data_IF_050271258274
#
_entry.id   IF_050271258274
#
_cell.length_a   1.000
_cell.length_b   1.000
_cell.length_c   1.000
_cell.angle_alpha   90.00
_cell.angle_beta   90.00
_cell.angle_gamma   90.00
#
_symmetry.space_group_name_H-M   'P 1'
#
loop_
_entity.id
_entity.type
_entity.pdbx_description
1 polymer ?
#
# COMPACT_ATOMS: atom_id res chain seq x y z
N UNK A 1 -15.96 -14.62 -27.46
CA UNK A 1 -16.74 -14.86 -26.43
C UNK A 1 -15.52 -14.72 -25.12
N UNK A 2 -16.09 -13.89 -24.29
CA UNK A 2 -15.82 -13.71 -23.11
C UNK A 2 -16.81 -13.47 -21.98
N UNK A 3 -17.44 -13.93 -20.93
CA UNK A 3 -18.87 -13.23 -20.76
C UNK A 3 -18.29 -12.56 -19.16
N UNK A 4 -18.31 -11.10 -18.58
CA UNK A 4 -17.96 -10.67 -17.58
C UNK A 4 -19.51 -11.14 -17.08
N UNK A 5 -19.36 -11.69 -16.02
CA UNK A 5 -20.59 -11.57 -15.07
C UNK A 5 -20.75 -10.06 -14.28
N UNK A 6 -21.76 -9.97 -14.65
CA UNK A 6 -22.30 -8.55 -13.76
C UNK A 6 -22.58 -9.02 -12.10
N UNK A 7 -22.36 -9.15 -10.98
CA UNK A 7 -23.14 -8.94 -9.95
C UNK A 7 -23.08 -7.63 -9.71
N UNK A 8 -24.47 -7.43 -9.68
CA UNK A 8 -25.42 -6.75 -9.17
C UNK A 8 -26.06 -6.82 -7.92
N UNK A 9 -25.41 -6.33 -6.73
CA UNK A 9 -26.31 -6.52 -5.64
C UNK A 9 -27.81 -5.71 -5.28
N UNK A 10 -28.53 -5.86 -5.55
CA UNK A 10 -29.92 -5.60 -5.03
C UNK A 10 -29.89 -4.36 -4.29
N UNK A 11 -30.60 -3.46 -4.65
CA UNK A 11 -31.34 -2.35 -4.21
C UNK A 11 -32.43 -2.77 -2.93
N UNK A 12 -32.22 -2.07 -1.79
CA UNK A 12 -33.17 -2.09 -1.23
C UNK A 12 -32.81 -1.60 0.48
N UNK A 13 -32.69 0.02 0.59
CA UNK A 13 -33.34 0.28 1.83
C UNK A 13 -33.40 1.29 2.62
N UNK A 14 -33.48 2.36 2.09
CA UNK A 14 -33.32 3.80 2.70
C UNK A 14 -34.29 4.29 4.17
N UNK A 15 -33.76 4.12 5.10
CA UNK A 15 -34.52 4.58 6.13
C UNK A 15 -34.15 5.97 6.43
N UNK A 16 -35.13 6.48 5.91
CA UNK A 16 -35.89 8.03 6.23
C UNK A 16 -35.77 8.80 7.67
N UNK A 17 -34.72 8.97 8.17
CA UNK A 17 -34.66 9.31 9.22
C UNK A 17 -33.78 11.10 9.69
N UNK A 18 -34.58 12.20 9.21
CA UNK A 18 -34.52 13.85 10.10
C UNK A 18 -33.11 14.19 10.05
N UNK A 19 -32.91 15.67 9.51
CA UNK A 19 -31.65 15.88 9.58
C UNK A 19 -30.92 16.36 11.09
N UNK A 20 -29.69 16.48 10.98
CA UNK A 20 -29.23 17.27 12.18
C UNK A 20 -27.56 17.06 11.79
N UNK A 21 -26.88 17.93 12.49
CA UNK A 21 -25.61 18.10 12.51
C UNK A 21 -24.45 16.76 12.26
N UNK A 22 -24.62 15.65 11.97
CA UNK A 22 -24.23 14.12 11.75
C UNK A 22 -23.84 14.01 10.67
N UNK A 23 -24.14 14.80 9.54
CA UNK A 23 -24.21 14.59 7.77
C UNK A 23 -22.53 15.20 7.37
N UNK A 24 -22.35 16.22 7.97
CA UNK A 24 -20.52 17.24 7.26
C UNK A 24 -19.76 16.56 8.03
N UNK A 25 -19.70 16.00 9.37
CA UNK A 25 -18.73 15.72 9.90
C UNK A 25 -18.05 14.14 9.35
N UNK A 26 -19.21 13.43 9.30
CA UNK A 26 -18.92 11.85 8.27
C UNK A 26 -19.01 11.93 6.94
N UNK A 27 -19.38 12.44 6.44
CA UNK A 27 -19.07 12.96 4.86
C UNK A 27 -17.47 13.42 4.64
N UNK A 28 -16.76 14.11 5.42
CA UNK A 28 -15.08 14.57 5.70
C UNK A 28 -14.71 13.49 6.21
N UNK A 29 -15.24 12.28 7.22
CA UNK A 29 -14.26 10.92 7.41
C UNK A 29 -14.08 10.80 6.41
N UNK A 30 -15.38 10.39 5.94
CA UNK A 30 -15.17 9.70 4.48
C UNK A 30 -14.48 9.64 3.57
N UNK A 31 -14.40 10.88 3.18
CA UNK A 31 -13.89 11.81 2.55
C UNK A 31 -11.83 11.46 2.43
N UNK A 32 -12.03 11.64 3.62
CA UNK A 32 -10.28 11.49 4.35
C UNK A 32 -10.15 9.87 4.08
N UNK A 33 -11.02 9.33 4.85
CA UNK A 33 -10.36 7.93 4.06
C UNK A 33 -10.35 7.29 3.02
N UNK A 34 -10.94 7.95 2.03
CA UNK A 34 -10.92 7.78 0.59
C UNK A 34 -10.17 8.23 -0.34
N UNK A 35 -9.29 9.40 0.20
CA UNK A 35 -8.25 10.17 -0.20
C UNK A 35 -7.18 8.87 0.78
N UNK A 36 -6.38 8.79 1.69
CA UNK A 36 -5.96 7.99 2.10
C UNK A 36 -5.71 6.38 1.03
N UNK A 37 -6.89 6.17 1.06
CA UNK A 37 -7.10 4.60 0.34
C UNK A 37 -6.99 4.95 -1.03
N UNK A 38 -7.75 6.04 -2.27
CA UNK A 38 -6.68 6.57 -3.56
C UNK A 38 -5.52 6.89 -3.68
N UNK A 39 -4.72 7.60 -2.37
CA UNK A 39 -3.41 7.87 -2.65
C UNK A 39 -2.33 6.78 -3.38
N UNK A 40 -2.45 5.57 -2.71
CA UNK A 40 -2.16 4.51 -3.12
C UNK A 40 -2.78 3.67 -4.47
N UNK A 41 -3.80 3.99 -4.78
CA UNK A 41 -4.21 3.96 -6.43
C UNK A 41 -3.43 4.47 -7.48
N UNK A 42 -3.11 3.83 -8.66
CA UNK A 42 -2.96 4.83 -9.84
C UNK A 42 -1.20 4.95 -9.38
N UNK A 43 -0.48 3.95 -9.00
CA UNK A 43 1.06 4.11 -8.78
C UNK A 43 1.47 3.16 -10.36
N UNK A 44 2.87 3.79 -10.24
CA UNK A 44 3.49 3.11 -11.61
C UNK A 44 4.91 3.34 -10.85
N UNK A 45 5.52 2.09 -11.06
CA UNK A 45 6.68 1.79 -10.42
C UNK A 45 7.86 1.22 -11.26
N UNK A 46 9.07 1.50 -11.65
CA UNK A 46 9.93 1.04 -12.57
C UNK A 46 11.40 1.09 -11.44
N UNK A 47 11.88 -0.10 -11.36
CA UNK A 47 12.98 -0.16 -10.45
C UNK A 47 14.17 -0.90 -10.67
N UNK A 48 15.46 0.22 -10.65
CA UNK A 48 16.84 -0.34 -11.08
C UNK A 48 17.47 -1.01 -9.68
N UNK A 49 18.20 -1.50 -9.73
CA UNK A 49 19.51 -2.16 -9.19
C UNK A 49 20.68 -1.13 -9.30
N UNK A 50 21.20 -0.56 -8.00
CA UNK A 50 22.58 0.06 -8.21
C UNK A 50 23.55 -0.52 -7.07
N UNK A 51 24.43 -0.64 -7.76
CA UNK A 51 26.09 -1.05 -6.72
C UNK A 51 26.21 0.03 -6.30
N UNK A 52 25.92 0.15 -4.61
CA UNK A 52 26.69 0.97 -3.88
C UNK A 52 27.97 0.36 -3.35
N UNK A 53 29.41 1.09 -3.86
CA UNK A 53 30.51 1.23 -3.46
C UNK A 53 30.23 1.71 -2.08
N UNK A 54 30.18 1.33 -0.80
CA UNK A 54 30.71 1.41 0.98
C UNK A 54 31.87 1.01 1.56
N UNK A 55 32.16 2.26 2.21
CA UNK A 55 34.32 1.68 2.30
C UNK A 55 33.99 0.69 3.33
N UNK A 56 32.69 -0.29 3.58
CA UNK A 56 32.89 -1.18 3.97
C UNK A 56 32.49 -2.76 3.25
N UNK A 57 31.36 -2.85 2.45
CA UNK A 57 31.26 -3.73 1.68
C UNK A 57 30.15 -3.33 0.42
N UNK A 58 30.66 -3.33 -0.05
CA UNK A 58 29.72 -2.88 -1.60
C UNK A 58 28.11 -4.06 -1.71
N UNK A 59 27.23 -3.11 -1.92
CA UNK A 59 25.75 -3.43 -1.82
C UNK A 59 24.85 -3.60 -2.72
N UNK A 60 23.47 -3.68 -3.35
CA UNK A 60 22.65 -3.38 -4.13
C UNK A 60 21.94 -2.61 -3.33
N UNK A 61 21.46 -1.31 -4.00
CA UNK A 61 20.66 -0.84 -3.73
C UNK A 61 19.23 -1.01 -4.82
N UNK A 62 17.81 -0.62 -4.30
CA UNK A 62 16.68 -1.10 -5.26
C UNK A 62 16.96 0.48 -5.47
N UNK A 63 16.89 1.33 -5.92
CA UNK A 63 16.25 2.79 -6.56
C UNK A 63 14.53 2.45 -7.08
N UNK A 64 13.60 2.54 -6.18
CA UNK A 64 12.40 2.84 -7.55
C UNK A 64 11.95 3.87 -7.80
N UNK A 65 11.68 4.40 -8.73
CA UNK A 65 11.00 5.27 -9.63
C UNK A 65 10.01 4.91 -9.25
N UNK A 66 9.02 5.95 -8.35
CA UNK A 66 7.51 6.16 -8.24
C UNK A 66 7.15 7.15 -8.93
N UNK A 67 5.76 6.79 -9.81
CA UNK A 67 5.00 8.17 -10.08
C UNK A 67 3.67 7.87 -10.06
N UNK A 68 2.77 8.50 -9.43
CA UNK A 68 1.89 9.07 -8.99
C UNK A 68 1.05 9.73 -9.54
N UNK A 69 -0.15 9.16 -10.78
CA UNK A 69 -0.91 9.28 -11.39
C UNK A 69 -1.66 10.99 -10.64
N UNK A 70 -2.52 10.08 -9.14
CA UNK A 70 -3.22 10.56 -8.24
C UNK A 70 -2.57 12.06 -8.20
N UNK A 71 -1.77 12.18 -7.18
CA UNK A 71 -1.21 13.53 -6.67
C UNK A 71 -0.31 13.75 -7.91
N UNK A 72 -0.13 13.40 -9.50
CA UNK A 72 0.80 14.17 -10.41
C UNK A 72 2.10 13.91 -9.86
N UNK A 73 3.04 13.68 -9.29
CA UNK A 73 3.94 13.30 -8.41
C UNK A 73 5.29 12.17 -8.57
N UNK A 74 6.21 12.64 -9.14
CA UNK A 74 7.04 11.52 -8.98
C UNK A 74 8.62 11.56 -8.15
N UNK A 75 8.98 10.55 -7.56
CA UNK A 75 10.06 10.22 -6.72
C UNK A 75 10.61 9.39 -6.53
N UNK A 76 11.82 9.07 -6.25
CA UNK A 76 13.13 8.12 -5.90
C UNK A 76 12.84 7.55 -4.83
N UNK A 77 12.59 6.30 -4.38
CA UNK A 77 12.93 5.81 -3.16
C UNK A 77 13.92 4.66 -3.31
N UNK A 78 14.81 4.56 -2.41
CA UNK A 78 15.89 3.65 -2.13
C UNK A 78 16.24 2.36 -1.39
N UNK A 79 15.96 1.94 -1.27
CA UNK A 79 16.16 0.55 -0.49
C UNK A 79 17.06 -0.99 -0.37
N UNK A 80 17.56 -1.32 0.33
CA UNK A 80 18.47 -2.96 0.13
C UNK A 80 17.56 -3.96 -0.42
N UNK A 81 17.87 -5.21 -0.48
CA UNK A 81 16.78 -6.01 -0.21
C UNK A 81 16.31 -6.53 1.42
N UNK A 82 17.23 -6.20 2.38
CA UNK A 82 17.23 -6.18 3.72
C UNK A 82 15.77 -5.35 3.77
N UNK A 83 15.66 -4.11 3.71
CA UNK A 83 14.27 -3.37 3.95
C UNK A 83 13.04 -3.63 3.48
N UNK A 84 12.86 -4.62 2.32
CA UNK A 84 11.92 -5.23 1.91
C UNK A 84 11.67 -6.20 2.19
N UNK A 85 12.45 -7.49 3.14
CA UNK A 85 12.36 -8.11 3.87
C UNK A 85 11.03 -7.77 5.24
N UNK A 86 12.04 -6.85 5.80
CA UNK A 86 11.57 -6.12 7.13
C UNK A 86 10.42 -5.79 6.88
N UNK A 87 9.98 -5.25 5.78
CA UNK A 87 8.38 -4.37 5.30
C UNK A 87 7.70 -5.72 4.98
N UNK A 88 7.94 -7.12 4.42
CA UNK A 88 6.85 -7.93 4.38
C UNK A 88 6.82 -8.58 5.39
N UNK A 89 7.88 -8.75 5.94
CA UNK A 89 7.87 -9.31 7.69
C UNK A 89 7.19 -8.65 8.47
N UNK A 90 7.01 -7.33 9.05
CA UNK A 90 6.66 -6.53 9.72
C UNK A 90 4.85 -6.36 9.02
N UNK A 91 4.71 -6.60 7.75
CA UNK A 91 3.52 -6.52 7.58
C UNK A 91 2.57 -7.47 7.95
N UNK A 92 3.07 -8.89 7.66
CA UNK A 92 2.87 -9.99 8.44
C UNK A 92 2.50 -9.84 9.17
N UNK A 93 3.50 -9.99 10.23
CA UNK A 93 3.23 -9.75 12.01
C UNK A 93 2.19 -8.71 12.20
N UNK A 94 1.68 -7.54 11.58
CA UNK A 94 0.87 -6.89 12.35
C UNK A 94 -0.31 -7.44 11.82
N UNK A 95 -0.82 -7.91 10.57
CA UNK A 95 -2.03 -8.75 10.05
C UNK A 95 -2.13 -9.94 11.24
N UNK A 96 -1.51 -10.69 11.61
CA UNK A 96 -1.05 -11.59 12.22
C UNK A 96 -1.63 -11.78 13.46
N UNK A 97 -1.27 -10.44 14.09
CA UNK A 97 -1.37 -10.26 15.65
C UNK A 97 -3.19 -10.15 15.73
N UNK A 98 -3.45 -9.09 14.99
CA UNK A 98 -5.22 -9.08 14.49
C UNK A 98 -5.79 -9.78 14.48
N UNK A 99 -5.86 -10.41 13.25
CA UNK A 99 -5.87 -11.61 12.71
C UNK A 99 -6.03 -13.14 13.79
N UNK A 100 -5.69 -13.02 14.54
CA UNK A 100 -5.73 -14.07 15.84
C UNK A 100 -7.03 -13.41 17.04
N UNK A 101 -6.97 -12.23 16.95
CA UNK A 101 -7.96 -11.52 17.62
C UNK A 101 -9.24 -11.69 17.21
N UNK A 102 -9.42 -12.84 16.10
CA UNK A 102 -11.15 -12.99 15.06
C UNK A 102 -11.03 -11.51 13.78
N UNK A 103 -10.23 -10.78 13.65
CA UNK A 103 -10.73 -9.58 12.75
C UNK A 103 -10.18 -10.29 11.02
N UNK A 104 -11.68 -10.30 10.67
CA UNK A 104 -11.78 -11.12 9.05
C UNK A 104 -10.84 -10.61 8.10
N UNK A 105 -10.95 -9.71 7.86
CA UNK A 105 -9.78 -8.49 7.21
C UNK A 105 -8.61 -8.74 7.33
N UNK A 106 -8.62 -8.53 8.51
CA UNK A 106 -7.03 -9.12 8.31
C UNK A 106 -6.13 -10.03 8.56
N UNK A 107 -7.33 -11.15 8.80
CA UNK A 107 -7.37 -12.56 8.58
C UNK A 107 -6.41 -12.62 6.94
N UNK A 108 -8.09 -12.34 5.49
CA UNK A 108 -8.39 -11.76 4.56
C UNK A 108 -6.65 -11.32 3.73
N UNK A 109 -6.16 -10.53 4.78
CA UNK A 109 -5.39 -9.50 3.58
C UNK A 109 -3.78 -10.41 3.82
N UNK A 110 -3.51 -10.81 5.12
CA UNK A 110 -2.75 -11.43 5.69
C UNK A 110 -2.07 -13.04 5.00
N UNK A 111 -3.40 -13.67 4.91
CA UNK A 111 -3.85 -14.64 3.47
C UNK A 111 -3.19 -14.56 2.02
N UNK A 112 -3.47 -13.25 1.52
CA UNK A 112 -3.22 -12.51 0.33
C UNK A 112 -1.75 -12.20 0.28
N UNK A 113 -1.15 -11.62 0.92
CA UNK A 113 0.05 -11.15 0.90
C UNK A 113 0.79 -12.66 1.41
N UNK A 114 0.34 -13.27 1.90
CA UNK A 114 1.47 -14.62 2.42
C UNK A 114 1.90 -15.45 0.47
N UNK A 115 0.39 -15.35 0.10
CA UNK A 115 0.56 -15.34 -1.67
C UNK A 115 1.65 -14.60 -2.94
N UNK A 116 1.95 -13.90 -2.26
CA UNK A 116 2.91 -12.93 -2.73
C UNK A 116 4.18 -13.56 -3.57
N UNK A 117 4.55 -13.17 -4.55
CA UNK A 117 6.10 -14.08 -4.77
C UNK A 117 6.86 -12.93 -4.13
N UNK A 118 7.93 -13.54 -3.44
CA UNK A 118 8.89 -12.72 -2.83
C UNK A 118 10.44 -13.64 -2.50
N UNK A 119 11.15 -12.88 -3.53
CA UNK A 119 12.67 -13.66 -3.55
C UNK A 119 13.09 -14.11 -2.05
N UNK A 120 13.64 -15.70 -2.20
CA UNK A 120 13.99 -16.20 -0.44
C UNK A 120 15.25 -15.56 0.13
N UNK A 121 15.09 -15.68 1.29
CA UNK A 121 16.34 -15.11 2.01
C UNK A 121 17.85 -15.80 1.97
N UNK A 122 17.67 -17.00 1.37
CA UNK A 122 18.57 -18.26 1.02
C UNK A 122 19.65 -18.01 -0.33
N UNK A 123 18.96 -17.28 -1.04
CA UNK A 123 19.82 -16.03 -2.08
C UNK A 123 21.25 -15.32 -1.62
N UNK A 124 21.91 -16.03 -0.78
CA UNK A 124 23.31 -15.60 -0.11
C UNK A 124 24.43 -16.02 -0.61
N UNK A 125 24.47 -17.30 -1.75
CA UNK A 125 25.16 -17.66 -2.11
C UNK A 125 26.30 -16.54 -3.00
N UNK A 126 27.64 -16.43 -1.96
CA UNK A 126 28.66 -15.79 -2.27
C UNK A 126 29.23 -16.08 -3.77
N UNK A 127 28.87 -15.31 -4.82
CA UNK A 127 29.57 -15.43 -5.83
C UNK A 127 28.36 -15.29 -6.85
N UNK A 128 27.35 -15.46 -7.13
CA UNK A 128 26.19 -15.13 -7.94
C UNK A 128 25.31 -14.26 -8.14
N UNK A 129 26.31 -12.58 -7.25
CA UNK A 129 25.72 -11.55 -7.31
C UNK A 129 24.65 -11.05 -8.30
N UNK A 130 25.47 -10.78 -9.41
CA UNK A 130 24.26 -10.12 -10.57
C UNK A 130 23.54 -11.27 -10.75
N UNK A 131 23.38 -12.56 -10.93
CA UNK A 131 22.33 -13.28 -11.53
C UNK A 131 21.38 -13.40 -9.97
N UNK A 132 21.67 -13.15 -8.70
CA UNK A 132 20.41 -12.74 -7.76
C UNK A 132 20.01 -11.78 -7.87
N UNK A 133 20.42 -10.45 -8.31
CA UNK A 133 20.04 -8.94 -8.68
C UNK A 133 19.29 -8.99 -9.62
N UNK A 134 19.64 -9.77 -10.89
CA UNK A 134 18.79 -9.64 -11.83
C UNK A 134 16.94 -10.69 -11.77
N UNK A 135 17.10 -11.47 -10.75
CA UNK A 135 16.01 -12.12 -10.53
C UNK A 135 15.41 -11.20 -8.96
N UNK A 136 16.18 -10.87 -8.35
CA UNK A 136 15.45 -10.28 -6.85
C UNK A 136 14.72 -8.89 -7.61
N UNK A 137 14.99 -8.04 -8.96
CA UNK A 137 14.76 -6.91 -8.85
C UNK A 137 13.04 -6.60 -9.77
N UNK A 138 12.61 -7.91 -10.77
CA UNK A 138 11.11 -7.75 -11.03
C UNK A 138 10.42 -8.16 -10.12
N UNK A 139 10.55 -9.59 -9.32
CA UNK A 139 10.21 -9.97 -7.87
C UNK A 139 9.52 -8.98 -6.85
N UNK A 140 10.36 -7.89 -6.34
CA UNK A 140 10.37 -7.30 -5.47
C UNK A 140 9.38 -5.86 -5.84
N UNK A 141 9.66 -5.51 -7.24
CA UNK A 141 9.11 -4.34 -8.21
C UNK A 141 7.47 -5.07 -7.72
N UNK A 142 6.94 -6.35 -8.21
CA UNK A 142 5.62 -6.56 -8.42
C UNK A 142 5.27 -7.21 -7.13
N UNK A 143 6.33 -7.24 -6.00
CA UNK A 143 5.86 -7.41 -4.43
C UNK A 143 4.99 -5.97 -3.86
N UNK A 144 5.41 -4.86 -4.31
CA UNK A 144 5.24 -3.58 -4.07
C UNK A 144 4.34 -2.94 -4.72
N UNK A 145 4.06 -3.44 -5.78
CA UNK A 145 2.91 -3.00 -6.67
C UNK A 145 1.78 -3.43 -6.54
N UNK A 146 1.87 -5.20 -6.27
CA UNK A 146 0.62 -6.02 -6.17
C UNK A 146 0.82 -5.71 -4.31
N UNK A 147 1.58 -4.96 -3.41
CA UNK A 147 1.01 -4.89 -2.07
C UNK A 147 0.28 -3.21 -2.29
N UNK A 148 0.82 -2.51 -3.10
CA UNK A 148 -0.32 -1.13 -2.89
C UNK A 148 -1.57 -1.55 -3.62
N UNK A 149 -1.27 -2.01 -4.78
CA UNK A 149 -2.50 -2.40 -5.65
C UNK A 149 -3.78 -3.09 -3.90
N UNK A 150 -3.29 -3.96 -3.56
CA UNK A 150 -4.39 -4.65 -3.06
C UNK A 150 -4.75 -3.85 -1.65
N UNK A 151 -3.97 -3.03 -1.21
CA UNK A 151 -3.65 -2.10 -0.12
C UNK A 151 -4.82 -1.07 -0.45
N UNK A 152 -5.12 -0.95 -1.56
CA UNK A 152 -6.07 0.15 -1.82
C UNK A 152 -7.29 -0.14 -2.69
N UNK A 153 -7.64 -1.19 -2.22
CA UNK A 153 -8.63 -1.85 -2.56
C UNK A 153 -10.38 -1.23 -1.97
N UNK A 154 -11.30 -1.11 -2.58
CA UNK A 154 -11.97 -0.43 -1.42
C UNK A 154 -13.20 -1.23 -0.74
N UNK A 155 -13.34 -0.74 0.15
CA UNK A 155 -14.14 -1.04 1.57
C UNK A 155 -12.65 -1.31 2.73
N UNK A 156 -11.38 -1.99 2.72
CA UNK A 156 -10.77 -2.48 3.13
C UNK A 156 -10.12 -1.67 4.36
N UNK A 157 -9.95 -0.05 4.65
CA UNK A 157 -9.79 0.41 5.43
C UNK A 157 -11.02 1.18 6.14
N UNK A 158 -12.42 0.78 5.29
CA UNK A 158 -13.29 0.76 6.48
C UNK A 158 -13.76 0.12 7.75
N UNK A 159 -13.06 -1.35 7.64
CA UNK A 159 -13.35 -2.05 8.40
C UNK A 159 -12.32 -2.69 9.75
N UNK A 160 -11.07 -1.90 8.93
CA UNK A 160 -9.84 -2.33 10.21
C UNK A 160 -9.29 -1.19 9.87
N UNK A 161 -8.51 -0.05 11.43
CA UNK A 161 -7.67 0.32 11.49
C UNK A 161 -6.63 -0.28 11.46
N UNK A 162 -5.98 -1.51 11.47
CA UNK A 162 -4.61 -2.15 11.32
C UNK A 162 -4.03 -2.19 9.67
N UNK A 163 -5.41 -2.12 8.72
CA UNK A 163 -4.79 -1.95 7.52
C UNK A 163 -4.60 -0.37 7.26
N UNK A 164 -4.80 0.55 8.06
CA UNK A 164 -4.57 1.91 7.90
C UNK A 164 -2.57 1.85 8.42
N UNK A 165 -2.69 0.90 9.50
CA UNK A 165 -0.82 0.78 10.13
C UNK A 165 -0.16 0.42 8.75
N UNK A 166 -1.28 -0.31 8.12
CA UNK A 166 0.01 -1.33 7.40
C UNK A 166 0.12 -0.22 6.09
N UNK A 167 -0.88 0.44 5.48
CA UNK A 167 -0.95 1.36 4.42
C UNK A 167 0.22 2.62 5.02
N UNK A 168 0.74 2.90 5.98
CA UNK A 168 1.39 3.90 6.30
C UNK A 168 2.87 3.35 6.22
N UNK A 169 2.91 2.10 7.01
CA UNK A 169 4.49 1.62 6.77
C UNK A 169 4.40 1.32 5.47
N UNK A 170 3.61 0.93 4.48
CA UNK A 170 3.93 1.12 2.76
C UNK A 170 4.24 2.61 2.45
N UNK A 171 3.71 3.80 2.42
CA UNK A 171 3.91 4.90 2.52
C UNK A 171 5.45 5.46 3.26
N UNK A 172 5.58 4.70 4.21
CA UNK A 172 6.98 4.97 5.01
C UNK A 172 8.10 4.03 3.82
N UNK A 173 7.76 3.26 3.41
CA UNK A 173 8.63 2.28 2.90
C UNK A 173 8.98 3.36 1.28
N UNK A 174 7.99 3.53 1.08
CA UNK A 174 7.81 4.21 -0.51
C UNK A 174 8.26 5.87 -0.36
N UNK A 175 8.74 5.94 1.17
CA UNK A 175 9.28 7.65 1.17
C UNK A 175 8.13 8.64 0.59
N UNK A 176 6.83 7.94 0.77
CA UNK A 176 5.43 9.07 0.12
C UNK A 176 5.86 10.32 0.32
N UNK A 177 5.22 11.12 -0.60
CA UNK A 177 5.73 12.38 -0.20
C UNK A 177 4.03 13.08 0.81
N UNK A 178 4.53 12.13 2.25
CA UNK A 178 3.27 12.52 2.87
C UNK A 178 2.72 13.89 3.35
N UNK A 179 3.58 14.75 3.34
CA UNK A 179 3.19 16.18 3.54
C UNK A 179 2.13 16.60 1.96
N UNK A 180 2.32 16.66 0.83
CA UNK A 180 1.01 16.76 0.12
C UNK A 180 -0.37 16.05 0.53
N UNK A 181 -0.48 14.34 0.99
CA UNK A 181 -1.36 14.36 1.62
C UNK A 181 -2.15 14.46 2.68
N UNK A 182 -1.24 14.91 3.42
CA UNK A 182 -1.47 16.02 4.80
C UNK A 182 -2.43 17.73 4.29
N UNK A 183 -1.67 18.16 3.34
CA UNK A 183 -2.12 18.96 2.91
C UNK A 183 -3.63 18.89 2.14
N UNK A 184 -3.60 18.38 1.45
CA UNK A 184 -5.05 17.54 0.73
C UNK A 184 -6.18 17.20 1.92
N UNK A 185 -6.08 16.44 3.11
CA UNK A 185 -6.72 16.43 4.22
C UNK A 185 -6.81 17.50 5.22
N UNK A 186 -5.38 18.35 5.21
CA UNK A 186 -6.21 19.79 5.87
C UNK A 186 -7.26 20.26 5.24
N UNK A 187 -7.12 21.03 3.97
CA UNK A 187 -7.78 21.54 3.13
C UNK A 187 -9.46 20.87 3.02
N UNK A 188 -9.74 19.96 3.18
CA UNK A 188 -10.83 18.99 3.38
C UNK A 188 -11.51 18.94 4.68
N UNK A 189 -10.59 19.32 5.50
CA UNK A 189 -11.15 19.55 7.04
C UNK A 189 -11.31 20.94 6.76
N UNK A 190 -10.82 21.86 6.67
CA UNK A 190 -10.98 23.23 6.50
C UNK A 190 -12.48 23.40 5.58
N UNK A 191 -13.04 22.92 4.88
CA UNK A 191 -14.26 23.31 4.30
C UNK A 191 -15.89 23.28 4.77
N UNK A 192 -16.01 24.11 4.62
CA UNK A 192 -17.41 24.84 5.73
C UNK A 192 -18.43 24.08 4.82
N UNK A 193 -18.37 23.44 4.05
CA UNK A 193 -19.36 23.00 3.00
C UNK A 193 -19.27 21.92 2.36
N UNK A 194 -19.16 20.69 3.40
CA UNK A 194 -19.19 19.30 2.84
C UNK A 194 -20.55 18.94 3.58
N UNK A 195 -21.79 18.92 2.32
CA UNK A 195 -23.17 18.87 2.72
C UNK A 195 -23.42 17.21 2.93
#
# INVERSE_FOLDING_TARGET
MATHASYAMSEEYVPQHQGGKYSATNAKKRLVRKIQQDSLKQLSLATQAVLVRSPTEPYHSYHMTITSEYYKQKWIACHRYSDFYRLRKTVLEVLSVHARMGCPVCQTVHAQVKKFDFPPRDIFRRGELDKQVAMRLPMLEDFVVALCQYLSTEGLLVHCRNILTVQNKMKDFMQFPLAHEEQHIRAIRSLTYVR
#
